data_IF_795348692273
#
_entry.id   IF_795348692273
#
_cell.length_a   1.000
_cell.length_b   1.000
_cell.length_c   1.000
_cell.angle_alpha   90.00
_cell.angle_beta   90.00
_cell.angle_gamma   90.00
#
_symmetry.space_group_name_H-M   'P 1'
#
loop_
_entity.id
_entity.type
_entity.pdbx_description
1 polymer ?
#
# COMPACT_ATOMS: atom_id res chain seq x y z
N UNK A 1 -2.59 0.14 -6.03
CA UNK A 1 -2.51 0.82 -5.35
C UNK A 1 -0.92 0.67 -4.49
N UNK A 2 -0.34 -0.09 -3.75
CA UNK A 2 0.51 -0.27 -3.41
C UNK A 2 1.88 0.08 -3.97
N UNK A 3 2.31 -0.19 -4.96
CA UNK A 3 3.45 -0.15 -5.84
C UNK A 3 3.05 1.74 -6.25
N UNK A 4 2.17 2.06 -6.62
CA UNK A 4 1.77 3.62 -7.18
C UNK A 4 2.55 4.30 -5.32
N UNK A 5 1.84 4.09 -4.71
CA UNK A 5 2.22 4.79 -3.51
C UNK A 5 3.81 4.76 -2.97
N UNK A 6 4.23 3.44 -3.68
CA UNK A 6 5.49 3.58 -3.01
C UNK A 6 6.71 4.64 -4.50
N UNK A 7 6.18 4.88 -5.13
CA UNK A 7 6.74 5.80 -5.98
C UNK A 7 6.33 7.12 -5.94
N UNK A 8 6.10 7.95 -4.91
CA UNK A 8 5.64 9.26 -5.11
C UNK A 8 5.60 9.45 -3.30
N UNK A 9 6.66 10.49 -2.59
CA UNK A 9 6.96 10.69 -1.07
C UNK A 9 5.62 11.51 -0.91
N UNK A 10 4.40 12.17 -2.06
CA UNK A 10 3.14 12.60 -1.57
C UNK A 10 2.13 11.93 -2.35
N UNK A 11 1.05 11.75 -2.04
CA UNK A 11 -0.37 11.11 -2.81
C UNK A 11 -1.20 10.67 -1.79
N UNK A 12 -2.30 11.08 -2.50
CA UNK A 12 -3.72 10.87 -1.81
C UNK A 12 -4.19 9.73 -2.50
N UNK A 13 -5.25 8.55 -1.93
CA UNK A 13 -6.27 7.70 -2.04
C UNK A 13 -7.42 8.23 -2.20
N UNK A 14 -7.95 9.34 -3.34
CA UNK A 14 -9.24 9.70 -2.61
C UNK A 14 -10.94 8.70 -3.05
N UNK A 15 -10.64 7.62 -4.04
CA UNK A 15 -11.41 6.84 -4.23
C UNK A 15 -10.84 5.50 -4.76
N UNK A 16 -11.60 3.89 -4.73
CA UNK A 16 -11.07 3.10 -5.34
C UNK A 16 -12.55 2.10 -5.28
N UNK A 17 -12.07 1.25 -6.26
CA UNK A 17 -13.41 0.25 -6.74
C UNK A 17 -12.34 -1.04 -6.88
N UNK A 18 -13.15 -1.74 -6.91
CA UNK A 18 -12.71 -3.56 -7.16
C UNK A 18 -13.28 -4.20 -7.46
N UNK A 19 -12.86 -4.49 -9.05
CA UNK A 19 -13.59 -5.27 -10.23
C UNK A 19 -12.87 -6.51 -10.41
N UNK A 20 -13.84 -7.36 -10.09
CA UNK A 20 -13.70 -9.30 -9.98
C UNK A 20 -13.10 -9.46 -11.36
N UNK A 21 -14.25 -9.05 -12.08
CA UNK A 21 -14.48 -9.51 -13.67
C UNK A 21 -13.97 -8.83 -14.71
N UNK A 22 -12.65 -7.99 -15.06
CA UNK A 22 -12.38 -6.72 -15.88
C UNK A 22 -12.68 -7.16 -17.44
N UNK A 23 -12.53 -8.29 -17.60
CA UNK A 23 -12.78 -8.37 -18.91
C UNK A 23 -14.23 -7.92 -19.81
N UNK A 24 -15.47 -7.86 -18.92
CA UNK A 24 -16.78 -7.69 -18.69
C UNK A 24 -17.39 -6.08 -18.21
N UNK A 25 -16.41 -5.81 -17.88
CA UNK A 25 -16.66 -4.59 -17.01
C UNK A 25 -17.12 -3.59 -18.05
N UNK A 26 -17.04 -3.20 -19.27
CA UNK A 26 -17.67 -2.31 -20.25
C UNK A 26 -18.97 -2.47 -20.92
N UNK A 27 -19.99 -4.16 -20.15
CA UNK A 27 -20.64 -4.52 -20.15
C UNK A 27 -21.74 -4.03 -19.15
N UNK A 28 -21.42 -3.48 -18.25
CA UNK A 28 -21.75 -3.71 -16.80
C UNK A 28 -22.01 -2.04 -16.73
N UNK A 29 -23.19 -1.34 -16.91
CA UNK A 29 -23.58 -0.27 -17.09
C UNK A 29 -23.18 0.66 -15.58
N UNK A 30 -23.56 -0.34 -14.42
CA UNK A 30 -23.31 0.43 -12.75
C UNK A 30 -21.79 0.54 -12.64
N UNK A 31 -20.89 -0.67 -13.08
CA UNK A 31 -19.67 -0.22 -13.09
C UNK A 31 -18.74 1.29 -14.27
N UNK A 32 -19.67 1.19 -15.28
CA UNK A 32 -19.42 2.89 -16.03
C UNK A 32 -19.94 3.52 -15.11
N UNK A 33 -21.20 3.80 -15.05
CA UNK A 33 -21.26 5.19 -13.54
C UNK A 33 -20.56 4.88 -12.44
N UNK A 34 -19.80 4.23 -11.80
CA UNK A 34 -19.18 4.03 -10.53
C UNK A 34 -17.68 4.50 -11.49
N UNK A 35 -17.26 4.20 -12.41
CA UNK A 35 -16.05 4.68 -12.59
C UNK A 35 -16.10 6.15 -12.99
N UNK A 36 -17.23 6.87 -13.73
CA UNK A 36 -17.45 8.23 -14.18
C UNK A 36 -17.20 8.76 -12.62
N UNK A 37 -18.14 8.19 -11.30
CA UNK A 37 -18.20 8.94 -10.19
C UNK A 37 -16.65 8.70 -9.37
N UNK A 38 -15.64 8.00 -9.58
CA UNK A 38 -14.50 7.99 -9.73
C UNK A 38 -13.43 9.18 -10.01
N UNK A 39 -14.04 9.02 -11.38
CA UNK A 39 -13.52 10.45 -11.86
C UNK A 39 -14.18 11.78 -11.91
N UNK A 40 -14.95 12.27 -11.14
CA UNK A 40 -15.37 13.08 -10.64
C UNK A 40 -14.82 13.64 -8.85
N UNK A 41 -14.45 12.53 -8.27
CA UNK A 41 -14.23 12.57 -7.16
C UNK A 41 -12.76 13.17 -7.11
N UNK A 42 -11.92 12.53 -8.18
CA UNK A 42 -10.89 12.56 -8.53
C UNK A 42 -10.79 14.44 -8.99
N UNK A 43 -11.09 15.00 -9.79
CA UNK A 43 -11.66 16.14 -10.02
C UNK A 43 -11.94 17.12 -9.02
N UNK A 44 -12.69 16.88 -8.41
CA UNK A 44 -12.99 17.61 -7.56
C UNK A 44 -12.13 18.00 -5.88
N UNK A 45 -11.21 16.44 -6.25
CA UNK A 45 -10.12 16.36 -5.27
C UNK A 45 -8.82 17.62 -6.15
N UNK A 46 -8.75 17.01 -7.17
CA UNK A 46 -7.81 18.02 -7.68
C UNK A 46 -7.93 19.61 -7.89
N UNK A 47 -9.16 20.13 -8.11
CA UNK A 47 -9.73 21.49 -7.61
C UNK A 47 -9.42 22.01 -6.10
N UNK A 48 -9.52 21.25 -5.18
CA UNK A 48 -9.63 21.85 -3.82
C UNK A 48 -8.39 21.80 -3.76
N UNK A 49 -6.85 20.42 -4.22
CA UNK A 49 -5.76 20.92 -3.35
C UNK A 49 -4.94 22.07 -4.44
N UNK A 50 -5.45 22.25 -5.75
CA UNK A 50 -5.13 23.84 -6.41
C UNK A 50 -5.51 24.98 -5.22
N UNK A 51 -6.83 24.80 -5.10
CA UNK A 51 -7.17 25.87 -4.66
C UNK A 51 -6.29 26.23 -2.94
N UNK A 52 -6.13 24.93 -2.34
CA UNK A 52 -5.49 25.46 -1.46
C UNK A 52 -3.88 25.79 -1.82
N UNK A 53 -3.01 25.16 -2.65
CA UNK A 53 -1.60 25.70 -3.25
C UNK A 53 -1.83 27.12 -3.62
N UNK A 54 -2.87 27.55 -4.10
CA UNK A 54 -2.72 29.14 -4.59
C UNK A 54 -3.18 30.02 -2.94
N UNK A 55 -3.58 29.56 -2.34
CA UNK A 55 -3.91 30.09 -1.23
C UNK A 55 -2.68 30.00 0.31
N UNK A 56 -1.51 29.27 -0.35
CA UNK A 56 -0.39 28.84 1.01
C UNK A 56 -0.49 27.63 1.83
N UNK A 57 -1.60 27.22 1.72
CA UNK A 57 -2.15 25.63 2.61
C UNK A 57 -1.66 24.90 2.76
N UNK A 58 -1.85 23.88 3.45
CA UNK A 58 -1.98 22.46 3.09
C UNK A 58 -2.36 21.78 1.80
N UNK A 59 -1.46 21.79 1.03
CA UNK A 59 -2.45 20.95 -0.28
C UNK A 59 -3.28 19.62 0.24
N UNK A 60 -3.42 19.10 1.09
CA UNK A 60 -4.62 17.84 1.45
C UNK A 60 -5.40 18.56 2.26
N UNK A 61 -5.77 19.37 2.67
CA UNK A 61 -6.41 20.06 3.57
C UNK A 61 -7.78 20.39 3.43
N UNK A 62 -8.20 19.28 3.99
CA UNK A 62 -10.13 19.19 3.47
C UNK A 62 -10.31 18.15 2.42
N UNK A 63 -9.33 17.57 1.95
CA UNK A 63 -9.42 16.56 0.72
C UNK A 63 -9.39 15.20 1.63
N UNK A 64 -10.53 14.66 1.48
CA UNK A 64 -11.12 13.28 2.06
C UNK A 64 -11.37 11.73 0.98
N UNK A 65 -11.24 11.16 1.45
CA UNK A 65 -11.59 9.79 0.77
C UNK A 65 -13.42 9.97 0.38
N UNK A 66 -13.22 9.57 -0.93
CA UNK A 66 -14.74 9.77 -1.02
C UNK A 66 -15.48 8.23 -1.48
N UNK A 67 -14.41 7.18 -1.49
CA UNK A 67 -14.96 5.85 -2.34
C UNK A 67 -15.58 5.23 -0.82
N UNK A 68 -16.07 3.84 -1.30
CA UNK A 68 -16.69 3.14 -0.42
C UNK A 68 -15.54 2.50 1.28
N UNK A 69 -15.99 2.79 2.42
CA UNK A 69 -15.28 2.58 3.29
C UNK A 69 -15.19 0.90 3.44
N UNK A 70 -13.86 0.58 3.78
CA UNK A 70 -13.37 -0.43 3.32
C UNK A 70 -12.74 -0.95 5.25
N UNK A 71 -11.96 -2.46 5.53
CA UNK A 71 -11.76 -2.36 6.47
C UNK A 71 -10.77 -1.75 7.74
N UNK A 72 -9.92 -1.17 6.47
CA UNK A 72 -8.65 -0.52 7.21
C UNK A 72 -9.16 0.96 7.43
N UNK A 73 -9.11 1.45 8.73
CA UNK A 73 -9.79 2.99 8.93
C UNK A 73 -8.95 4.03 8.46
N UNK A 74 -7.62 3.38 8.31
CA UNK A 74 -6.71 4.58 7.49
C UNK A 74 -6.37 4.99 6.17
N UNK A 75 -6.58 3.99 5.64
CA UNK A 75 -6.35 3.70 4.10
C UNK A 75 -7.34 2.73 3.45
N UNK A 76 -8.61 2.66 4.42
CA UNK A 76 -10.05 1.69 3.66
C UNK A 76 -9.47 0.37 2.61
N UNK A 77 -8.62 -0.03 2.65
CA UNK A 77 -8.29 -1.43 2.31
C UNK A 77 -8.89 -2.73 2.91
N UNK A 78 -9.34 -3.85 2.23
CA UNK A 78 -10.30 -4.81 2.73
C UNK A 78 -9.01 -5.75 2.99
N UNK A 79 -7.76 -5.78 2.41
CA UNK A 79 -6.63 -6.74 2.03
C UNK A 79 -5.91 -6.53 3.59
N UNK A 80 -5.86 -7.91 3.93
CA UNK A 80 -4.88 -7.88 5.15
C UNK A 80 -3.69 -9.27 4.72
N UNK A 81 -3.12 -8.78 5.51
CA UNK A 81 -2.11 -10.56 6.07
C UNK A 81 -2.51 -10.52 7.61
N UNK A 82 -3.26 -12.09 8.05
CA UNK A 82 -3.43 -12.35 9.18
C UNK A 82 -2.09 -13.14 9.40
N UNK A 83 -1.45 -12.67 10.80
CA UNK A 83 -0.58 -13.63 11.56
C UNK A 83 -0.76 -14.83 11.80
N UNK A 84 -0.47 -15.76 11.86
CA UNK A 84 -1.00 -17.10 12.27
C UNK A 84 -0.82 -17.36 13.24
N UNK A 85 -1.73 -17.79 14.20
CA UNK A 85 -1.75 -17.97 15.68
C UNK A 85 -1.11 -16.68 16.24
N UNK A 86 -1.96 -15.59 16.12
CA UNK A 86 -1.79 -14.21 16.73
C UNK A 86 -3.17 -13.69 16.10
N UNK A 87 -3.87 -12.64 17.30
CA UNK A 87 -4.80 -11.79 16.66
C UNK A 87 -4.04 -10.54 16.22
N UNK A 88 -3.39 -10.78 15.29
CA UNK A 88 -2.62 -9.39 14.29
C UNK A 88 -3.02 -9.45 13.16
N UNK A 89 -3.22 -8.47 12.51
CA UNK A 89 -3.58 -8.07 11.37
C UNK A 89 -2.76 -7.06 10.36
N UNK A 90 -2.40 -7.16 8.81
CA UNK A 90 -1.20 -6.06 8.84
C UNK A 90 -1.93 -5.85 6.99
N UNK A 91 -2.20 -4.40 7.55
CA UNK A 91 -3.22 -3.80 6.11
C UNK A 91 -1.71 -3.96 5.19
N UNK A 92 -2.37 -4.35 3.73
CA UNK A 92 -1.57 -4.92 2.55
C UNK A 92 -1.11 -3.86 1.86
N UNK A 93 -1.71 -2.41 2.26
CA UNK A 93 -1.77 -1.37 1.55
C UNK A 93 -0.61 -0.61 2.42
N UNK A 94 -1.67 -0.10 3.70
CA UNK A 94 -0.88 0.91 4.36
C UNK A 94 0.37 0.45 5.23
N UNK A 95 0.47 -0.73 5.36
CA UNK A 95 1.54 -1.34 6.91
C UNK A 95 1.05 -1.48 8.01
N UNK A 96 -0.04 -0.82 8.33
CA UNK A 96 -0.01 -0.55 9.87
C UNK A 96 -0.79 -1.72 10.07
N UNK A 97 0.05 -2.47 11.66
CA UNK A 97 -0.87 -3.50 12.25
C UNK A 97 -1.75 -2.97 13.49
N UNK A 98 -2.82 -4.01 13.13
CA UNK A 98 -3.85 -3.79 14.66
C UNK A 98 -4.17 -5.33 15.06
N UNK A 99 -5.50 -5.04 15.55
CA UNK A 99 -5.68 -6.20 16.32
C UNK A 99 -7.16 -6.36 14.95
N UNK A 100 -7.89 -7.28 15.26
CA UNK A 100 -9.45 -7.95 14.47
C UNK A 100 -10.02 -8.17 15.94
N UNK A 101 -11.42 -7.61 15.58
CA UNK A 101 -12.56 -7.56 16.15
C UNK A 101 -13.77 -8.36 15.58
N UNK A 102 -14.46 -9.09 15.71
CA UNK A 102 -15.89 -8.58 15.25
C UNK A 102 -17.02 -8.24 16.00
N UNK A 103 -17.88 -7.14 15.14
CA UNK A 103 -18.72 -6.48 15.76
C UNK A 103 -19.75 -6.55 15.35
N UNK A 104 -21.35 -6.83 15.92
CA UNK A 104 -22.41 -6.56 15.28
C UNK A 104 -21.98 -7.68 13.66
N UNK A 105 -21.12 -8.56 13.65
CA UNK A 105 -21.10 -9.41 12.74
C UNK A 105 -20.18 -8.81 11.55
N UNK A 106 -19.65 -7.81 11.79
CA UNK A 106 -18.68 -7.33 10.29
C UNK A 106 -17.02 -7.48 11.29
N UNK A 107 -16.38 -7.50 10.44
CA UNK A 107 -14.94 -7.65 11.10
C UNK A 107 -14.59 -5.76 10.83
N UNK A 108 -13.43 -5.77 12.24
CA UNK A 108 -13.16 -4.27 12.22
C UNK A 108 -11.58 -4.32 12.92
N UNK A 109 -10.70 -3.43 11.77
CA UNK A 109 -9.47 -3.42 12.62
C UNK A 109 -9.36 -2.10 13.39
N UNK A 110 -8.58 -2.75 14.64
CA UNK A 110 -7.63 -1.36 15.56
C UNK A 110 -6.55 -1.28 16.10
N UNK A 111 -6.39 0.14 15.17
CA UNK A 111 -5.03 0.21 15.24
C UNK A 111 -4.70 1.12 17.06
N UNK A 112 -3.08 1.09 17.03
CA UNK A 112 -3.08 1.96 17.90
C UNK A 112 -2.50 3.35 17.44
N UNK A 113 -3.21 4.01 18.34
CA UNK A 113 -2.95 5.67 18.25
C UNK A 113 -1.43 6.17 17.70
N UNK A 114 -0.05 5.44 18.49
CA UNK A 114 1.20 5.90 18.60
C UNK A 114 1.90 5.02 16.99
N UNK A 115 0.52 4.21 16.38
CA UNK A 115 1.49 3.74 15.59
C UNK A 115 0.76 3.97 14.09
N UNK A 116 0.10 5.15 13.85
CA UNK A 116 -0.52 5.88 12.84
C UNK A 116 0.57 6.00 11.81
N UNK A 117 2.03 7.47 12.52
CA UNK A 117 2.66 7.88 11.90
C UNK A 117 3.55 6.50 11.17
N UNK A 118 3.59 5.32 11.20
CA UNK A 118 4.19 4.54 10.82
C UNK A 118 3.53 4.11 9.13
N UNK A 119 2.39 4.32 8.61
CA UNK A 119 1.65 4.02 7.66
C UNK A 119 2.65 4.27 6.26
N UNK A 120 2.64 3.48 5.00
CA UNK A 120 3.48 3.50 4.43
C UNK A 120 2.86 4.69 3.80
N UNK A 121 1.83 4.85 3.53
CA UNK A 121 1.24 6.38 2.63
C UNK A 121 1.32 7.45 3.07
N UNK A 122 1.94 7.76 4.00
CA UNK A 122 2.28 8.77 4.72
C UNK A 122 3.52 9.13 4.63
N UNK A 123 4.07 10.54 4.76
CA UNK A 123 5.22 10.75 4.52
C UNK A 123 6.39 10.17 5.89
N UNK A 124 5.86 10.07 6.98
CA UNK A 124 6.61 9.98 7.92
C UNK A 124 7.06 8.37 8.23
N UNK A 125 5.98 7.71 7.58
CA UNK A 125 5.97 6.29 7.17
C UNK A 125 6.57 5.85 6.52
N UNK A 126 7.24 6.93 4.72
CA UNK A 126 7.79 6.51 3.87
C UNK A 126 8.98 6.72 4.66
N UNK A 127 9.35 7.46 5.32
CA UNK A 127 10.72 7.92 5.82
C UNK A 127 11.49 6.89 6.87
N UNK A 128 10.39 6.36 8.27
CA UNK A 128 10.55 5.28 8.41
C UNK A 128 11.09 3.95 8.01
N UNK A 129 10.05 3.57 6.65
CA UNK A 129 10.46 2.60 6.03
C UNK A 129 11.42 3.34 4.63
N UNK A 130 11.75 4.00 4.41
CA UNK A 130 13.27 3.98 3.73
C UNK A 130 14.07 3.83 4.42
N UNK A 131 14.48 4.51 5.60
CA UNK A 131 15.72 4.14 6.99
C UNK A 131 15.62 2.56 6.87
N UNK A 132 14.06 1.53 7.23
CA UNK A 132 14.54 0.10 7.19
C UNK A 132 15.20 0.01 6.34
N UNK A 133 15.06 -0.18 4.71
CA UNK A 133 15.34 0.07 3.67
C UNK A 133 17.10 0.13 3.41
N UNK A 134 17.64 1.22 4.08
CA UNK A 134 18.95 1.74 4.26
C UNK A 134 19.81 0.52 4.73
N UNK A 135 19.22 0.51 6.48
CA UNK A 135 19.72 0.05 7.05
C UNK A 135 20.19 -1.80 6.83
N UNK A 136 18.81 -2.05 5.94
CA UNK A 136 19.19 -3.70 5.42
C UNK A 136 19.66 -3.72 4.35
N UNK A 137 20.20 -2.82 3.15
CA UNK A 137 21.39 -2.68 2.51
C UNK A 137 22.51 -2.83 3.06
N UNK A 138 22.41 -1.88 4.42
CA UNK A 138 24.33 -1.63 4.96
C UNK A 138 24.23 -3.55 5.44
N UNK A 139 23.47 -4.01 6.05
CA UNK A 139 23.51 -5.33 6.22
C UNK A 139 23.95 -6.47 5.30
N UNK A 140 23.54 -6.43 4.19
CA UNK A 140 23.81 -7.00 2.74
C UNK A 140 24.77 -6.74 2.23
N UNK A 141 25.34 -5.25 2.46
CA UNK A 141 26.85 -4.93 1.79
C UNK A 141 27.60 -5.62 2.62
N UNK A 142 27.64 -5.78 4.06
CA UNK A 142 28.64 -6.71 4.88
C UNK A 142 28.78 -7.84 4.82
N UNK A 143 27.56 -8.44 4.50
CA UNK A 143 26.96 -10.22 4.57
C UNK A 143 28.04 -10.61 3.23
N UNK A 144 27.85 -9.14 2.43
CA UNK A 144 28.31 -10.21 0.53
C UNK A 144 29.87 -10.09 0.96
N UNK A 145 30.89 -9.53 1.77
CA UNK A 145 32.13 -9.48 2.40
C UNK A 145 33.01 -10.74 2.72
N UNK A 146 31.32 -11.44 3.95
CA UNK A 146 31.59 -13.23 4.29
C UNK A 146 31.82 -13.80 3.36
N UNK A 147 33.03 -15.36 3.69
CA UNK A 147 33.23 -16.34 2.49
C UNK A 147 31.88 -17.12 2.75
N UNK A 148 31.01 -17.12 4.07
CA UNK A 148 29.85 -17.79 3.96
C UNK A 148 28.83 -17.16 2.96
N UNK A 149 28.23 -16.15 2.35
CA UNK A 149 27.66 -15.57 1.27
C UNK A 149 28.57 -16.29 0.01
N UNK A 150 29.50 -16.00 -0.32
CA UNK A 150 29.98 -16.39 -1.22
C UNK A 150 29.73 -17.78 -1.74
N UNK A 151 30.44 -18.84 -0.64
CA UNK A 151 29.92 -20.20 -0.58
C UNK A 151 28.66 -20.64 -1.21
N UNK A 152 27.68 -19.54 -0.48
CA UNK A 152 25.91 -20.12 -0.41
C UNK A 152 25.87 -19.81 -2.01
N UNK A 153 26.09 -18.16 -2.24
CA UNK A 153 25.65 -17.73 -3.85
C UNK A 153 26.34 -18.90 -4.86
N UNK A 154 27.57 -19.54 -4.71
CA UNK A 154 28.06 -20.45 -5.70
C UNK A 154 27.78 -21.46 -5.57
N UNK A 155 27.36 -22.35 -4.37
CA UNK A 155 26.07 -23.36 -4.18
C UNK A 155 25.00 -23.22 -5.29
N UNK A 156 24.09 -22.33 -5.31
CA UNK A 156 22.99 -22.15 -5.55
C UNK A 156 23.56 -21.75 -7.52
N UNK A 157 24.30 -21.21 -7.43
CA UNK A 157 24.80 -20.69 -9.20
C UNK A 157 25.25 -22.10 -10.03
N UNK A 158 25.43 -22.85 -8.90
CA UNK A 158 26.22 -24.61 -9.80
C UNK A 158 25.13 -25.31 -9.54
N UNK A 159 24.04 -25.27 -8.45
CA UNK A 159 23.17 -26.38 -8.52
C UNK A 159 21.80 -25.99 -9.25
N UNK A 160 21.57 -25.17 -9.64
CA UNK A 160 20.74 -24.92 -10.89
C UNK A 160 21.01 -24.29 -12.32
N UNK A 161 21.24 -25.89 -13.01
CA UNK A 161 21.91 -25.35 -14.71
C UNK A 161 20.76 -24.60 -15.71
N UNK A 162 21.29 -22.82 -15.90
CA UNK A 162 20.26 -22.36 -16.57
C UNK A 162 20.52 -22.79 -18.13
N UNK A 163 19.53 -23.70 -18.70
CA UNK A 163 18.88 -24.17 -19.85
C UNK A 163 18.58 -22.76 -20.50
N UNK A 164 19.62 -22.66 -21.60
CA UNK A 164 19.29 -21.38 -22.15
C UNK A 164 17.90 -22.01 -23.57
N UNK A 165 16.67 -20.50 -23.71
CA UNK A 165 15.75 -21.36 -24.31
C UNK A 165 16.26 -21.81 -25.77
N UNK A 166 14.95 -23.12 -26.28
CA UNK A 166 15.70 -23.46 -27.64
C UNK A 166 15.48 -22.37 -28.36
N UNK A 167 16.42 -22.35 -29.40
CA UNK A 167 16.75 -21.51 -30.53
C UNK A 167 15.39 -21.86 -31.34
#
# INVERSE_FOLDING_TARGET
EHQLQAMTPSWQVIDNEWVPWSKTALMDDALIDRATQIGENLAAAAKKIQENVAAGTDPYSGVEYQGKKGICPHCNCNDFYIVPGENRAICCVCGLEGELSVEEGAVKVTYRPEDLHKAHDIISGKQIHGKDIQENEGKLAEMKKTQAYKDRVNFYKNAIPVTAPAK
#
